data_IF_602259934766
#
_entry.id   IF_602259934766
#
_cell.length_a   1.000
_cell.length_b   1.000
_cell.length_c   1.000
_cell.angle_alpha   90.00
_cell.angle_beta   90.00
_cell.angle_gamma   90.00
#
_symmetry.space_group_name_H-M   'P 1'
#
loop_
_entity.id
_entity.type
_entity.pdbx_description
1 polymer ?
#
# COMPACT_ATOMS: atom_id res chain seq x y z
N UNK A 1 -19.92 4.80 -7.41
CA UNK A 1 -19.35 3.74 -6.56
C UNK A 1 -18.40 4.64 -6.15
N UNK A 2 -17.77 4.93 -5.04
CA UNK A 2 -16.61 5.88 -4.52
C UNK A 2 -15.37 4.65 -4.03
N UNK A 3 -14.06 4.43 -4.54
CA UNK A 3 -13.32 3.41 -4.26
C UNK A 3 -12.56 3.60 -2.97
N UNK A 4 -12.16 4.76 -3.10
CA UNK A 4 -11.65 5.11 -1.47
C UNK A 4 -12.61 5.10 0.16
N UNK A 5 -13.80 5.03 0.11
CA UNK A 5 -14.70 4.28 0.68
C UNK A 5 -14.79 2.81 0.76
N UNK A 6 -14.65 2.18 0.05
CA UNK A 6 -14.26 0.54 -0.50
C UNK A 6 -13.24 0.16 0.55
N UNK A 7 -12.08 1.07 -0.04
CA UNK A 7 -10.84 0.62 0.60
C UNK A 7 -10.73 1.28 2.04
N UNK A 8 -11.41 2.22 2.37
CA UNK A 8 -11.42 2.32 3.84
C UNK A 8 -12.51 1.27 4.53
N UNK A 9 -13.02 0.80 4.02
CA UNK A 9 -14.03 -0.20 4.82
C UNK A 9 -13.45 -1.79 4.60
N UNK A 10 -12.70 -2.47 3.52
CA UNK A 10 -11.41 -3.22 3.64
C UNK A 10 -10.22 -2.88 5.12
N UNK A 11 -9.67 -2.12 4.76
CA UNK A 11 -8.59 -1.30 6.26
C UNK A 11 -9.45 -1.44 7.48
N UNK A 12 -10.58 -0.84 7.88
CA UNK A 12 -11.07 -1.10 9.12
C UNK A 12 -11.56 -2.32 9.29
N UNK A 13 -12.18 -3.29 8.42
CA UNK A 13 -11.54 -5.01 9.10
C UNK A 13 -10.36 -5.26 9.55
N UNK A 14 -9.36 -5.27 8.66
CA UNK A 14 -8.37 -5.24 9.24
C UNK A 14 -7.68 -5.10 10.52
N UNK A 15 -7.48 -3.35 10.58
CA UNK A 15 -7.38 -2.91 12.24
C UNK A 15 -8.61 -3.15 13.16
N UNK A 16 -9.73 -3.16 12.98
CA UNK A 16 -10.68 -3.50 14.09
C UNK A 16 -10.84 -4.85 14.27
N UNK A 17 -10.73 -6.08 13.02
CA UNK A 17 -10.88 -7.15 13.48
C UNK A 17 -9.87 -8.04 12.98
N UNK A 18 -8.51 -7.75 13.12
CA UNK A 18 -7.59 -8.25 12.62
C UNK A 18 -7.55 -9.77 11.50
N UNK A 19 -8.67 -9.22 10.50
CA UNK A 19 -9.10 -9.73 9.43
C UNK A 19 -7.54 -9.71 8.37
N UNK A 20 -7.37 -11.08 7.83
CA UNK A 20 -6.33 -11.28 6.76
C UNK A 20 -6.74 -9.68 5.51
N UNK A 21 -5.52 -8.92 5.12
CA UNK A 21 -6.28 -7.98 3.88
C UNK A 21 -6.51 -8.76 2.81
N UNK A 22 -6.21 -10.40 2.07
CA UNK A 22 -6.71 -11.03 1.24
C UNK A 22 -8.18 -11.45 1.26
N UNK A 23 -8.32 -11.64 2.34
CA UNK A 23 -9.88 -11.92 2.40
C UNK A 23 -10.75 -10.90 2.71
N UNK A 24 -10.45 -10.08 3.24
CA UNK A 24 -10.89 -8.80 3.25
C UNK A 24 -11.12 -7.76 1.70
N UNK A 25 -10.13 -8.26 1.41
CA UNK A 25 -10.84 -7.31 -0.14
C UNK A 25 -10.98 -8.56 -1.04
N UNK A 26 -11.07 -9.85 -0.80
CA UNK A 26 -12.00 -10.56 -1.85
C UNK A 26 -13.46 -10.85 -1.61
N UNK A 27 -13.88 -10.59 -0.63
CA UNK A 27 -15.04 -9.77 -0.25
C UNK A 27 -16.14 -8.69 -0.95
N UNK A 28 -14.69 -7.46 -0.55
CA UNK A 28 -14.93 -6.45 -1.18
C UNK A 28 -15.21 -6.00 -2.71
N UNK A 29 -14.40 -6.91 -3.36
CA UNK A 29 -13.87 -6.71 -4.83
C UNK A 29 -15.35 -7.52 -5.91
N UNK A 30 -15.65 -8.49 -5.08
CA UNK A 30 -16.43 -9.36 -5.62
C UNK A 30 -17.77 -8.02 -6.17
N UNK A 31 -18.34 -7.14 -5.58
CA UNK A 31 -19.53 -5.81 -6.01
C UNK A 31 -18.42 -5.32 -6.82
N UNK A 32 -17.49 -5.33 -7.16
CA UNK A 32 -16.73 -3.89 -8.11
C UNK A 32 -16.67 -4.55 -9.76
N UNK A 33 -17.27 -4.42 -10.68
CA UNK A 33 -17.46 -4.72 -11.84
C UNK A 33 -15.83 -4.41 -12.84
N UNK A 34 -15.63 -2.84 -12.46
CA UNK A 34 -14.42 -2.90 -13.30
C UNK A 34 -13.32 -3.15 -12.42
N UNK A 35 -12.21 -3.45 -13.41
CA UNK A 35 -11.27 -4.29 -13.20
C UNK A 35 -10.19 -2.99 -12.77
N UNK A 36 -10.29 -1.63 -13.51
CA UNK A 36 -9.28 -0.79 -12.82
C UNK A 36 -9.57 -0.14 -11.65
N UNK A 37 -11.21 -0.03 -11.09
CA UNK A 37 -10.89 0.02 -9.88
C UNK A 37 -11.01 -0.87 -8.85
N UNK A 38 -10.83 -2.28 -9.46
CA UNK A 38 -10.32 -3.24 -8.36
C UNK A 38 -8.72 -3.62 -8.21
N UNK A 39 -8.07 -2.96 -8.84
CA UNK A 39 -6.62 -2.76 -9.03
C UNK A 39 -6.68 -1.20 -8.56
N UNK A 40 -6.88 -0.41 -8.62
CA UNK A 40 -6.96 0.92 -7.46
C UNK A 40 -7.08 0.77 -6.14
N UNK A 41 -8.73 -0.11 -5.82
CA UNK A 41 -8.46 -0.37 -3.95
C UNK A 41 -7.46 -1.55 -4.14
N UNK A 42 -6.91 -1.88 -4.52
CA UNK A 42 -5.91 -2.79 -4.15
C UNK A 42 -4.76 -2.18 -3.88
N UNK A 43 -4.22 -1.24 -4.70
CA UNK A 43 -2.98 -0.41 -4.55
C UNK A 43 -3.26 0.31 -3.16
N UNK A 44 -4.39 1.17 -2.96
CA UNK A 44 -4.65 1.71 -2.00
C UNK A 44 -4.07 0.78 -1.12
N UNK A 45 -4.94 -0.34 -0.23
CA UNK A 45 -5.39 -0.93 0.72
C UNK A 45 -4.21 -1.59 1.07
N UNK A 46 -3.18 -2.49 -0.35
CA UNK A 46 -1.68 -2.96 0.10
C UNK A 46 -0.91 -1.51 0.28
N UNK A 47 -0.96 -0.75 -0.23
CA UNK A 47 -0.13 0.48 0.23
C UNK A 47 -0.59 1.03 1.62
N UNK A 48 -1.70 1.33 1.95
CA UNK A 48 -2.07 1.75 3.49
C UNK A 48 -1.57 0.47 4.29
N UNK A 49 -1.76 -0.75 3.99
CA UNK A 49 -1.28 -1.27 5.26
C UNK A 49 0.41 -1.54 5.31
N UNK A 50 1.26 -1.55 4.11
CA UNK A 50 2.96 -1.46 3.57
C UNK A 50 3.31 0.11 4.61
N UNK A 51 2.50 0.98 4.31
CA UNK A 51 3.01 2.35 4.87
C UNK A 51 2.12 2.64 6.40
N UNK A 52 1.55 1.92 7.15
CA UNK A 52 0.80 2.15 7.95
C UNK A 52 1.52 2.81 9.02
N UNK A 53 2.43 2.16 9.49
CA UNK A 53 3.32 3.00 10.97
C UNK A 53 3.54 4.79 10.42
N UNK A 54 4.29 4.99 9.35
CA UNK A 54 4.83 6.13 8.72
C UNK A 54 2.88 7.34 8.79
N UNK A 55 2.06 6.94 7.84
CA UNK A 55 0.81 7.21 7.94
C UNK A 55 0.45 7.69 9.00
N UNK A 56 0.11 6.72 9.95
CA UNK A 56 -0.41 6.50 11.64
C UNK A 56 0.14 7.94 12.18
N UNK A 57 1.83 7.78 11.91
CA UNK A 57 2.31 8.78 13.06
C UNK A 57 2.15 10.10 12.65
N UNK A 58 1.89 10.66 10.83
CA UNK A 58 1.40 12.00 10.53
C UNK A 58 0.39 12.16 10.43
N UNK A 59 -0.78 11.00 10.29
CA UNK A 59 -1.90 11.20 10.79
C UNK A 59 -1.89 11.69 12.17
N UNK A 60 -1.40 11.46 13.57
CA UNK A 60 -0.93 11.92 14.64
C UNK A 60 -0.69 13.34 14.90
N UNK A 61 0.06 13.90 13.90
CA UNK A 61 0.64 14.99 13.65
C UNK A 61 -0.09 15.74 13.05
N UNK A 62 -1.24 15.76 12.85
CA UNK A 62 -2.16 16.22 12.51
C UNK A 62 -3.37 16.62 12.88
N UNK A 63 -3.41 15.77 13.86
CA UNK A 63 -4.57 15.69 14.99
C UNK A 63 -4.48 15.91 16.64
N UNK A 64 -5.50 17.30 16.96
CA UNK A 64 -5.30 17.36 18.63
C UNK A 64 -6.00 16.22 19.19
N UNK A 65 -6.60 15.27 18.83
CA UNK A 65 -7.14 14.39 19.15
C UNK A 65 -7.41 13.10 18.42
N UNK A 66 -6.85 11.82 18.92
CA UNK A 66 -7.16 10.57 18.32
C UNK A 66 -8.60 10.57 17.32
N UNK A 67 -8.84 9.67 16.13
CA UNK A 67 -10.09 9.64 15.44
C UNK A 67 -10.17 7.88 16.34
N UNK A 68 -11.13 7.53 16.88
CA UNK A 68 -11.67 6.70 17.63
C UNK A 68 -13.14 6.16 16.32
N UNK A 69 -13.24 6.70 15.55
CA UNK A 69 -14.02 5.68 14.53
C UNK A 69 -13.05 4.94 13.68
N UNK A 70 -12.40 4.16 13.23
CA UNK A 70 -11.45 2.86 12.52
C UNK A 70 -11.98 3.12 11.18
N UNK A 71 -13.13 3.22 10.60
CA UNK A 71 -13.61 3.67 9.35
C UNK A 71 -13.22 5.30 9.24
N UNK A 72 -13.16 6.17 9.90
CA UNK A 72 -13.03 7.49 9.55
C UNK A 72 -11.07 7.82 9.56
N UNK A 73 -10.73 6.70 10.57
CA UNK A 73 -8.83 6.28 10.34
C UNK A 73 -8.76 5.91 9.13
N UNK A 74 -8.91 5.06 8.79
CA UNK A 74 -8.95 3.85 7.68
C UNK A 74 -8.86 5.29 6.34
N UNK A 75 -10.12 5.30 6.12
CA UNK A 75 -10.26 6.55 5.27
C UNK A 75 -9.05 8.09 5.17
N UNK A 76 -9.14 8.38 6.46
CA UNK A 76 -8.12 9.57 6.53
C UNK A 76 -6.56 9.18 6.07
N UNK A 77 -6.04 7.95 6.55
CA UNK A 77 -5.04 7.31 5.94
C UNK A 77 -4.73 6.91 4.43
N UNK A 78 -6.23 6.68 3.87
CA UNK A 78 -6.03 6.22 2.33
C UNK A 78 -6.25 7.39 1.85
N UNK A 79 -6.75 8.60 2.02
CA UNK A 79 -5.90 10.34 1.97
C UNK A 79 -5.09 10.39 1.67
N UNK A 80 -4.12 10.00 2.73
CA UNK A 80 -2.13 10.67 3.10
C UNK A 80 -1.66 9.75 1.97
N UNK A 81 -2.10 8.40 2.03
CA UNK A 81 -1.51 7.53 0.99
C UNK A 81 -1.57 7.74 -0.54
N UNK A 82 -2.52 8.44 -0.83
CA UNK A 82 -2.58 8.97 -2.40
C UNK A 82 -1.70 9.91 -2.70
N UNK A 83 -1.77 11.18 -1.33
CA UNK A 83 -1.36 12.06 -1.65
C UNK A 83 0.35 11.94 -1.64
N UNK A 84 0.97 11.39 -0.92
CA UNK A 84 2.24 11.04 -0.62
C UNK A 84 2.50 9.73 -1.51
N UNK A 85 2.27 8.70 -1.72
CA UNK A 85 2.76 7.62 -2.13
C UNK A 85 1.86 7.67 -4.16
N UNK A 86 1.11 8.14 -4.41
CA UNK A 86 -0.04 8.01 -5.52
C UNK A 86 0.63 8.89 -6.71
N UNK A 87 0.66 8.49 -7.77
CA UNK A 87 0.13 9.72 -8.60
C UNK A 87 -1.26 10.48 -8.69
N UNK A 88 -1.84 10.83 -8.14
CA UNK A 88 -3.34 11.32 -8.10
C UNK A 88 -3.39 12.43 -7.92
N UNK A 89 -3.80 13.43 -8.50
CA UNK A 89 -3.97 15.05 -8.81
C UNK A 89 -4.25 15.40 -7.34
N UNK A 90 -3.62 16.71 -6.25
CA UNK A 90 -3.80 16.50 -4.95
C UNK A 90 -5.39 16.70 -4.51
N UNK A 91 -5.98 17.70 -5.64
CA UNK A 91 -7.36 18.34 -5.37
C UNK A 91 -7.96 17.07 -5.57
N UNK A 92 -7.94 16.07 -6.64
CA UNK A 92 -8.81 14.87 -6.38
C UNK A 92 -8.30 14.22 -5.62
N UNK A 93 -7.32 13.78 -4.82
CA UNK A 93 -7.22 13.05 -3.83
C UNK A 93 -8.14 13.04 -3.04
N UNK A 94 -7.71 14.92 -2.65
CA UNK A 94 -8.43 15.85 -1.35
C UNK A 94 -10.25 15.22 -1.46
N UNK A 95 -10.23 15.57 -2.86
CA UNK A 95 -11.81 15.52 -2.93
C UNK A 95 -12.63 14.37 -3.13
N UNK A 96 -11.88 13.48 -3.54
CA UNK A 96 -12.84 11.74 -3.71
C UNK A 96 -12.74 10.91 -2.46
N UNK A 97 -11.74 11.60 -1.06
CA UNK A 97 -11.78 11.03 0.07
C UNK A 97 -12.55 11.98 0.85
N UNK A 98 -12.63 13.21 1.00
CA UNK A 98 -13.88 13.96 1.37
C UNK A 98 -15.56 13.67 0.99
N UNK A 99 -15.32 13.42 -0.05
CA UNK A 99 -16.80 12.75 -0.65
C UNK A 99 -17.25 11.15 -0.13
N UNK A 100 -16.29 10.56 0.33
CA UNK A 100 -16.23 8.94 0.71
C UNK A 100 -16.85 9.56 2.04
N UNK A 101 -16.70 10.15 2.43
CA UNK A 101 -17.54 10.43 4.04
C UNK A 101 -18.69 10.99 4.36
N UNK A 102 -19.48 11.03 3.11
CA UNK A 102 -20.45 11.29 3.04
C UNK A 102 -21.70 11.35 4.33
N UNK A 103 -21.76 9.55 4.57
CA UNK A 103 -22.75 9.47 5.84
C UNK A 103 -22.27 10.32 7.39
N UNK A 104 -21.00 10.68 6.91
CA UNK A 104 -20.51 11.18 8.64
C UNK A 104 -20.13 13.25 8.12
N UNK A 105 -20.79 13.83 8.07
CA UNK A 105 -20.78 15.14 7.68
C UNK A 105 -19.77 15.93 8.86
N UNK A 106 -19.59 15.44 9.90
CA UNK A 106 -18.05 15.81 10.76
C UNK A 106 -17.36 15.48 10.55
N UNK A 107 -17.29 14.47 9.84
CA UNK A 107 -15.61 13.56 9.03
C UNK A 107 -15.43 14.23 7.96
N UNK A 108 -16.12 14.80 7.01
CA UNK A 108 -16.20 15.60 6.00
C UNK A 108 -15.08 16.62 6.46
N UNK A 109 -15.90 17.66 7.12
CA UNK A 109 -14.94 18.61 7.47
C UNK A 109 -13.35 18.36 8.05
N UNK A 110 -13.43 17.38 9.11
CA UNK A 110 -12.16 16.81 9.69
C UNK A 110 -10.87 16.31 8.40
N UNK A 111 -11.47 15.26 7.77
CA UNK A 111 -10.45 15.04 6.04
C UNK A 111 -10.27 16.10 5.80
N UNK A 112 -10.80 16.87 5.28
CA UNK A 112 -10.89 18.18 4.42
C UNK A 112 -9.47 18.80 4.93
N UNK A 113 -10.11 18.84 6.28
CA UNK A 113 -8.88 19.87 7.33
C UNK A 113 -7.84 19.14 7.26
N UNK A 114 -7.49 17.72 7.40
CA UNK A 114 -6.32 17.28 8.01
C UNK A 114 -5.66 16.99 6.78
N UNK A 115 -6.12 16.78 5.53
CA UNK A 115 -5.39 16.08 3.87
C UNK A 115 -4.93 17.93 3.27
N UNK A 116 -5.71 19.07 3.92
CA UNK A 116 -4.94 20.25 3.46
C UNK A 116 -3.93 20.96 4.37
N UNK A 117 -4.01 20.25 5.63
CA UNK A 117 -3.13 20.69 6.81
C UNK A 117 -1.58 19.71 5.87
N UNK A 118 -1.78 18.65 5.60
CA UNK A 118 -0.72 17.72 5.01
C UNK A 118 0.17 18.50 3.85
N UNK A 119 -0.92 18.74 2.81
CA UNK A 119 -0.22 19.27 1.80
C UNK A 119 0.13 21.11 2.02
N UNK A 120 0.25 21.45 3.34
CA UNK A 120 0.48 22.66 3.69
C UNK A 120 1.67 22.89 4.31
N UNK A 121 1.67 21.73 5.44
CA UNK A 121 3.45 21.35 5.72
C UNK A 121 4.34 19.82 5.64
N UNK A 122 3.71 19.41 4.25
CA UNK A 122 4.17 18.56 4.35
C UNK A 122 6.01 17.77 4.39
N UNK A 123 6.52 19.00 4.19
CA UNK A 123 7.70 18.92 4.05
C UNK A 123 8.13 18.41 5.95
N UNK A 124 7.92 19.24 6.84
CA UNK A 124 8.06 19.54 7.89
C UNK A 124 7.28 17.91 8.71
N UNK A 125 6.54 17.76 8.27
CA UNK A 125 5.52 16.46 8.38
C UNK A 125 6.39 14.96 8.44
N UNK A 126 7.03 15.18 6.77
CA UNK A 126 7.61 13.91 6.60
C UNK A 126 8.91 13.79 7.34
N UNK A 127 10.00 14.70 7.31
CA UNK A 127 10.84 15.38 7.87
C UNK A 127 11.04 14.75 9.82
N UNK A 128 9.46 14.91 10.21
CA UNK A 128 9.23 14.74 11.80
C UNK A 128 9.24 13.12 11.52
N UNK A 129 8.50 12.41 10.34
CA UNK A 129 8.40 10.78 10.24
C UNK A 129 9.35 10.24 10.13
N UNK A 130 10.40 11.07 9.17
CA UNK A 130 12.06 10.32 9.09
C UNK A 130 12.94 10.51 10.52
N UNK A 131 12.51 11.35 11.17
CA UNK A 131 13.42 11.11 12.34
C UNK A 131 12.53 10.34 13.54
N UNK A 132 11.67 9.67 13.53
CA UNK A 132 11.67 8.38 14.34
C UNK A 132 11.34 7.10 13.57
N UNK A 133 12.44 6.06 14.32
CA UNK A 133 12.76 5.22 13.84
C UNK A 133 11.42 4.55 12.76
N UNK A 134 10.44 4.04 14.07
CA UNK A 134 9.38 3.40 13.44
C UNK A 134 8.42 3.58 12.31
N UNK A 135 7.90 5.05 12.13
CA UNK A 135 7.68 5.91 11.33
C UNK A 135 8.43 5.96 9.88
N UNK A 136 9.77 6.00 9.92
CA UNK A 136 10.72 6.47 9.06
C UNK A 136 11.16 4.70 8.27
N UNK A 137 11.23 3.64 8.73
CA UNK A 137 10.80 2.32 8.18
C UNK A 137 9.40 1.74 8.10
N UNK A 138 8.40 2.50 8.41
CA UNK A 138 6.87 1.92 8.67
C UNK A 138 7.10 0.47 8.95
N UNK A 139 7.51 0.03 10.27
CA UNK A 139 7.29 -0.99 10.76
C UNK A 139 7.15 -1.05 12.31
N UNK A 140 6.41 -1.99 13.13
CA UNK A 140 6.24 -1.76 14.64
C UNK A 140 7.85 -1.87 15.47
N UNK A 141 7.91 -1.61 16.50
CA UNK A 141 8.80 -1.49 17.20
C UNK A 141 9.80 -3.29 17.62
N UNK A 142 8.62 -3.86 17.94
CA UNK A 142 9.02 -5.16 18.12
C UNK A 142 9.62 -5.68 17.29
N UNK A 143 9.59 -5.66 15.76
CA UNK A 143 9.90 -6.67 14.77
C UNK A 143 10.93 -5.45 14.24
N UNK A 144 11.35 -4.46 14.31
CA UNK A 144 12.43 -3.24 14.32
C UNK A 144 13.57 -4.02 15.03
N UNK A 145 12.92 -4.42 16.43
CA UNK A 145 14.16 -5.11 17.47
C UNK A 145 14.63 -6.23 17.05
N UNK A 146 13.38 -7.21 16.96
CA UNK A 146 13.94 -8.60 16.47
C UNK A 146 14.43 -8.47 15.17
N UNK A 147 14.53 -7.85 13.69
CA UNK A 147 15.24 -7.75 12.79
C UNK A 147 16.67 -7.20 13.01
N UNK A 148 16.76 -6.28 14.15
CA UNK A 148 18.22 -5.66 14.56
C UNK A 148 18.70 -6.68 15.37
N UNK A 149 18.59 -7.51 15.97
CA UNK A 149 18.88 -8.71 17.08
C UNK A 149 19.10 -9.63 15.91
N UNK A 150 18.36 -10.10 15.15
CA UNK A 150 18.84 -11.16 14.06
C UNK A 150 19.76 -11.06 13.06
N UNK A 151 19.97 -9.79 12.28
CA UNK A 151 20.36 -9.50 11.54
C UNK A 151 21.07 -7.83 11.54
N UNK A 152 21.44 -7.50 11.92
CA UNK A 152 22.56 -6.26 12.83
C UNK A 152 22.86 -5.62 11.61
N UNK A 153 23.82 -5.86 10.98
CA UNK A 153 24.34 -5.16 9.72
C UNK A 153 23.26 -5.50 8.36
N UNK A 154 22.81 -5.70 8.35
CA UNK A 154 21.44 -5.98 6.86
C UNK A 154 20.05 -5.38 7.73
N UNK A 155 20.03 -4.87 9.11
CA UNK A 155 18.82 -4.79 9.56
C UNK A 155 17.55 -3.67 8.93
N UNK A 156 18.76 -2.48 8.41
CA UNK A 156 18.19 -1.21 7.68
C UNK A 156 18.00 -1.83 6.36
N UNK A 157 18.85 -2.96 5.66
CA UNK A 157 18.24 -2.86 4.26
C UNK A 157 17.23 -3.60 4.58
N UNK A 158 16.75 -4.80 4.94
CA UNK A 158 15.90 -5.34 4.74
C UNK A 158 14.43 -4.66 5.43
N UNK A 159 14.50 -3.81 6.35
CA UNK A 159 13.41 -3.03 6.65
C UNK A 159 12.88 -2.04 5.72
N UNK A 160 14.09 -1.68 5.21
CA UNK A 160 13.88 -0.61 3.29
C UNK A 160 13.12 -1.82 2.13
N UNK A 161 13.66 -2.24 2.24
CA UNK A 161 13.39 -3.58 1.12
C UNK A 161 11.84 -4.18 1.38
N UNK A 162 11.51 -4.31 2.63
CA UNK A 162 10.21 -5.08 2.71
C UNK A 162 8.97 -4.00 2.87
N UNK A 163 9.58 -2.57 2.40
CA UNK A 163 8.54 -1.28 1.93
C UNK A 163 8.77 -1.49 0.15
N UNK A 164 9.62 -2.22 -0.20
CA UNK A 164 8.93 -1.97 -1.76
C UNK A 164 8.15 -2.81 -2.47
N UNK A 165 7.85 -2.30 -3.29
CA UNK A 165 6.66 -3.32 -4.36
C UNK A 165 7.22 -5.04 -4.74
N UNK A 166 7.14 -5.32 -4.21
CA UNK A 166 7.52 -6.86 -4.42
C UNK A 166 7.38 -7.34 -6.14
N UNK A 167 8.75 -7.94 -6.93
CA UNK A 167 8.43 -8.58 -8.10
C UNK A 167 7.47 -9.51 -8.40
N UNK A 168 7.10 -9.53 -9.60
CA UNK A 168 6.34 -10.41 -9.95
C UNK A 168 7.34 -11.49 -10.20
N UNK A 169 7.64 -12.91 -9.51
CA UNK A 169 8.19 -14.08 -9.63
C UNK A 169 7.35 -14.76 -10.17
N UNK A 170 7.46 -15.56 -11.40
CA UNK A 170 6.45 -16.48 -11.92
C UNK A 170 7.75 -18.19 -11.60
N UNK A 171 7.44 -19.27 -11.73
CA UNK A 171 7.86 -20.46 -12.25
C UNK A 171 7.37 -21.05 -13.48
N UNK A 172 8.20 -21.44 -13.79
CA UNK A 172 8.01 -22.04 -15.16
C UNK A 172 8.14 -23.64 -15.08
N UNK A 173 7.20 -24.34 -15.75
CA UNK A 173 6.76 -25.65 -15.11
C UNK A 173 7.99 -26.16 -16.56
N UNK A 174 9.03 -26.64 -15.99
CA UNK A 174 10.47 -27.30 -16.59
C UNK A 174 9.83 -28.62 -16.96
N UNK A 175 8.69 -29.46 -17.27
CA UNK A 175 8.01 -30.50 -17.52
C UNK A 175 7.29 -30.16 -18.56
N UNK A 176 6.67 -29.28 -19.19
CA UNK A 176 6.27 -28.61 -20.49
C UNK A 176 7.31 -27.67 -21.50
N UNK A 177 7.82 -26.90 -20.90
CA UNK A 177 8.95 -25.69 -21.51
C UNK A 177 10.29 -25.39 -20.74
N UNK A 178 10.88 -25.03 -21.24
CA UNK A 178 12.54 -24.83 -20.53
C UNK A 178 11.82 -23.39 -20.55
N UNK A 179 12.96 -23.27 -19.20
CA UNK A 179 12.98 -21.54 -18.46
C UNK A 179 13.66 -20.70 -20.05
N UNK A 180 14.41 -21.05 -20.78
CA UNK A 180 14.78 -19.84 -21.62
C UNK A 180 13.90 -19.76 -23.01
N UNK A 181 13.41 -20.95 -23.09
CA UNK A 181 12.02 -20.76 -24.09
C UNK A 181 10.39 -20.07 -24.00
N UNK A 182 10.57 -20.48 -22.60
CA UNK A 182 9.57 -19.49 -22.49
C UNK A 182 10.00 -18.08 -21.73
N UNK A 183 10.79 -17.48 -21.45
CA UNK A 183 11.81 -16.31 -21.60
C UNK A 183 11.63 -15.69 -23.15
N UNK A 184 11.98 -16.48 -24.01
CA UNK A 184 11.52 -15.91 -25.83
C UNK A 184 10.69 -15.67 -25.87
N UNK A 185 9.51 -16.75 -25.53
CA UNK A 185 7.95 -16.31 -25.65
C UNK A 185 7.41 -15.25 -24.90
N UNK A 186 7.75 -14.75 -23.77
CA UNK A 186 7.65 -13.39 -23.12
C UNK A 186 8.28 -12.03 -24.08
N UNK A 187 9.28 -12.33 -24.16
CA UNK A 187 9.97 -11.64 -25.48
C UNK A 187 9.33 -10.99 -26.31
N UNK A 188 8.67 -12.15 -27.04
CA UNK A 188 8.02 -12.13 -28.45
C UNK A 188 6.65 -11.49 -28.53
N UNK A 189 6.18 -11.75 -27.06
CA UNK A 189 4.73 -10.89 -26.76
C UNK A 189 5.23 -9.24 -26.23
N UNK A 190 6.33 -9.18 -26.03
CA UNK A 190 6.64 -7.67 -25.43
C UNK A 190 6.87 -7.27 -24.34
N UNK A 191 7.11 -8.91 -23.34
CA UNK A 191 7.06 -8.80 -21.83
C UNK A 191 8.68 -9.12 -21.32
N UNK A 192 8.79 -8.39 -20.89
CA UNK A 192 10.31 -8.18 -20.29
C UNK A 192 10.32 -9.03 -19.04
N UNK A 193 11.72 -10.05 -18.96
CA UNK A 193 11.70 -10.77 -17.94
C UNK A 193 12.95 -11.04 -18.10
N UNK A 194 13.42 -11.51 -16.57
CA UNK A 194 15.15 -12.01 -15.96
C UNK A 194 14.95 -13.56 -15.48
N UNK A 195 16.06 -14.32 -15.79
CA UNK A 195 16.44 -15.74 -15.14
C UNK A 195 16.63 -15.43 -13.77
N UNK A 196 16.45 -16.05 -13.25
CA UNK A 196 16.78 -15.55 -11.35
C UNK A 196 18.37 -17.09 -11.39
N UNK A 197 19.16 -16.40 -11.11
CA UNK A 197 20.54 -17.49 -11.21
C UNK A 197 20.32 -18.73 -10.58
N UNK A 198 20.06 -18.79 -9.44
CA UNK A 198 20.07 -20.08 -8.20
C UNK A 198 18.83 -20.55 -8.07
N UNK A 199 17.90 -20.12 -8.92
CA UNK A 199 16.45 -20.89 -9.41
C UNK A 199 16.21 -21.37 -10.75
N UNK A 200 16.68 -22.86 -11.44
CA UNK A 200 16.08 -22.87 -12.62
C UNK A 200 14.68 -22.66 -13.48
N UNK A 201 13.86 -22.78 -12.57
CA UNK A 201 12.83 -22.48 -13.17
C UNK A 201 12.17 -21.25 -12.69
N UNK A 202 12.92 -20.36 -12.06
CA UNK A 202 12.28 -19.04 -11.61
C UNK A 202 12.64 -17.89 -12.55
N UNK A 203 11.57 -16.90 -12.98
CA UNK A 203 11.73 -15.53 -13.74
C UNK A 203 10.87 -14.97 -12.95
N UNK A 204 11.86 -13.46 -13.39
CA UNK A 204 11.22 -12.44 -12.93
C UNK A 204 10.47 -11.07 -13.79
N UNK A 205 9.50 -11.16 -13.85
CA UNK A 205 9.24 -10.12 -15.09
C UNK A 205 9.64 -8.76 -14.05
N UNK A 206 9.62 -7.78 -15.58
CA UNK A 206 10.29 -6.30 -15.63
C UNK A 206 9.26 -5.84 -14.39
N UNK A 207 7.96 -6.18 -15.34
CA UNK A 207 6.51 -5.24 -14.91
C UNK A 207 5.30 -6.71 -14.74
N UNK A 208 4.77 -6.41 -13.85
CA UNK A 208 3.61 -7.19 -13.23
C UNK A 208 2.42 -7.44 -14.32
N UNK A 209 2.27 -8.55 -14.61
CA UNK A 209 1.60 -8.34 -15.74
C UNK A 209 0.96 -9.96 -15.80
N UNK A 210 -0.45 -10.34 -16.74
CA UNK A 210 -1.39 -11.37 -16.32
C UNK A 210 -0.32 -12.37 -17.68
N UNK A 211 -0.10 -13.66 -17.05
CA UNK A 211 0.70 -14.31 -18.12
C UNK A 211 -0.26 -15.53 -18.33
N UNK A 212 -1.81 -15.62 -18.65
CA UNK A 212 -2.37 -16.38 -18.74
C UNK A 212 -2.28 -17.41 -20.24
#
# INVERSE_FOLDING_TARGET
>A
MNTRLIAARVLSRVLQDGQSLTAALESALQSVESGKDRAFIQALCYGVCRYYHRLDFILSELLDKPIKDLGVKALALVGLYQLKYMRVKPHAAVSETVLAARKKPWAKALINALLRGYLREQDSLEQKADNVQYAAVSHPDWLIKQIEQDWPQQAQQILLENNQQPPMALRVNLARISRDQYLQQLSEQGIEAVAVSFCPSAIILDKPATVD
#
